data_IF_052892429909
#
_entry.id   IF_052892429909
#
_cell.length_a   1.000
_cell.length_b   1.000
_cell.length_c   1.000
_cell.angle_alpha   90.00
_cell.angle_beta   90.00
_cell.angle_gamma   90.00
#
_symmetry.space_group_name_H-M   'P 1'
#
loop_
_entity.id
_entity.type
_entity.pdbx_description
1 polymer ?
#
# COMPACT_ATOMS: atom_id res chain seq x y z
N UNK A 1 5.06 -29.34 25.61
CA UNK A 1 4.23 -28.91 24.54
C UNK A 1 3.81 -29.44 22.58
N UNK A 2 2.85 -29.61 22.41
CA UNK A 2 3.05 -30.35 21.03
C UNK A 2 3.76 -29.71 19.94
N UNK A 3 4.90 -29.85 19.16
CA UNK A 3 5.01 -29.30 18.05
C UNK A 3 4.27 -28.59 17.07
N UNK A 4 4.35 -27.29 16.19
CA UNK A 4 3.27 -26.64 15.72
C UNK A 4 3.83 -27.35 14.40
N UNK A 5 3.24 -27.58 13.43
CA UNK A 5 3.77 -28.20 12.05
C UNK A 5 3.77 -27.47 10.34
N UNK A 6 4.16 -27.06 10.03
CA UNK A 6 4.42 -25.95 9.16
C UNK A 6 4.27 -26.56 7.93
N UNK A 7 3.38 -25.99 6.97
CA UNK A 7 4.09 -26.07 5.53
C UNK A 7 3.47 -25.19 4.70
N UNK A 8 4.54 -24.73 3.44
CA UNK A 8 4.88 -23.67 2.75
C UNK A 8 4.54 -23.44 1.48
N UNK A 9 3.14 -23.00 0.47
CA UNK A 9 3.34 -23.38 -0.53
C UNK A 9 3.61 -21.71 -1.33
N UNK A 10 4.41 -21.94 -1.78
CA UNK A 10 5.35 -20.96 -3.25
C UNK A 10 6.67 -20.77 -2.60
N UNK A 11 7.61 -21.13 -3.24
CA UNK A 11 8.89 -21.06 -2.61
C UNK A 11 10.01 -19.86 -3.54
N UNK A 12 9.26 -18.75 -3.96
CA UNK A 12 9.62 -17.87 -4.71
C UNK A 12 10.97 -16.95 -3.66
N UNK A 13 10.86 -15.70 -3.58
CA UNK A 13 11.90 -15.01 -3.27
C UNK A 13 11.45 -15.24 -1.07
N UNK A 14 10.46 -14.87 -1.14
CA UNK A 14 9.70 -14.57 0.37
C UNK A 14 9.70 -16.27 0.90
N UNK A 15 9.45 -17.32 0.04
CA UNK A 15 9.03 -18.69 0.56
C UNK A 15 10.54 -19.23 0.67
N UNK A 16 11.63 -19.04 0.42
CA UNK A 16 12.71 -19.37 0.72
C UNK A 16 13.37 -19.09 1.83
N UNK A 17 13.44 -17.37 1.71
CA UNK A 17 13.65 -17.00 3.17
C UNK A 17 12.83 -17.76 4.26
N UNK A 18 11.61 -17.02 4.35
CA UNK A 18 10.60 -18.37 5.45
C UNK A 18 11.05 -19.17 5.88
N UNK A 19 11.27 -20.65 5.04
CA UNK A 19 12.03 -21.66 5.23
C UNK A 19 13.52 -21.80 5.62
N UNK A 20 14.29 -21.02 5.10
CA UNK A 20 15.64 -20.77 5.42
C UNK A 20 15.37 -20.55 7.65
N UNK A 21 14.94 -19.26 7.64
CA UNK A 21 14.70 -19.18 8.68
C UNK A 21 14.07 -19.66 9.84
N UNK A 22 12.95 -20.89 9.27
CA UNK A 22 12.40 -21.84 9.99
C UNK A 22 13.53 -23.27 10.46
N UNK A 23 14.00 -23.27 9.23
CA UNK A 23 15.44 -24.56 9.60
C UNK A 23 16.50 -23.98 9.97
N UNK A 24 17.15 -22.84 9.90
CA UNK A 24 18.80 -22.20 10.64
C UNK A 24 18.14 -21.45 11.80
N UNK A 25 17.05 -21.04 12.35
CA UNK A 25 16.65 -20.02 13.35
C UNK A 25 15.78 -20.90 14.61
N UNK A 26 15.43 -22.59 14.00
CA UNK A 26 14.39 -22.87 14.48
C UNK A 26 14.48 -22.78 16.37
N UNK A 27 15.03 -23.11 17.12
CA UNK A 27 15.45 -22.97 18.28
C UNK A 27 14.81 -21.85 18.81
N UNK A 28 15.43 -20.35 18.51
CA UNK A 28 15.21 -18.77 18.70
C UNK A 28 13.72 -18.81 18.21
N UNK A 29 13.48 -19.33 17.01
CA UNK A 29 11.65 -19.12 16.73
C UNK A 29 10.80 -19.65 17.66
N UNK A 30 11.43 -21.20 18.34
CA UNK A 30 10.78 -21.93 19.20
C UNK A 30 10.09 -21.28 20.12
N UNK A 31 11.61 -20.78 20.90
CA UNK A 31 11.80 -19.90 22.59
C UNK A 31 10.49 -19.22 22.48
N UNK A 32 10.68 -17.84 21.66
CA UNK A 32 9.79 -17.03 21.45
C UNK A 32 8.05 -17.90 20.99
N UNK A 33 8.15 -18.38 20.23
CA UNK A 33 7.02 -19.08 20.26
C UNK A 33 5.93 -19.65 21.49
N UNK A 34 6.92 -20.20 22.30
CA UNK A 34 6.67 -20.77 23.34
C UNK A 34 6.59 -22.66 23.17
N UNK A 35 6.21 -23.16 21.97
CA UNK A 35 6.27 -24.52 21.79
C UNK A 35 7.62 -24.42 20.27
N UNK A 36 7.68 -25.71 20.21
CA UNK A 36 8.96 -25.84 18.68
C UNK A 36 7.97 -26.02 17.28
N UNK A 37 8.51 -25.19 16.56
CA UNK A 37 8.39 -24.82 14.83
C UNK A 37 8.89 -25.48 14.09
N UNK A 38 8.42 -26.66 13.25
CA UNK A 38 8.89 -27.31 12.43
C UNK A 38 8.31 -27.23 11.00
N UNK A 39 9.09 -26.93 10.38
CA UNK A 39 8.94 -27.30 8.68
C UNK A 39 8.51 -28.56 8.20
N UNK A 40 7.83 -29.26 7.58
CA UNK A 40 7.18 -30.61 7.41
C UNK A 40 6.89 -30.85 6.03
N UNK A 41 6.59 -29.84 5.04
CA UNK A 41 6.32 -30.04 3.82
C UNK A 41 6.23 -29.07 3.05
N UNK A 42 6.66 -28.46 1.61
CA UNK A 42 6.60 -27.46 0.91
C UNK A 42 6.46 -27.60 -0.35
N UNK A 43 5.48 -26.93 -0.93
CA UNK A 43 4.79 -26.90 -2.22
C UNK A 43 5.66 -25.96 -3.18
N UNK A 44 6.26 -26.30 -4.69
CA UNK A 44 6.34 -24.97 -4.87
C UNK A 44 6.40 -25.27 -6.72
N UNK A 45 6.23 -24.80 -7.80
CA UNK A 45 6.16 -25.28 -9.33
C UNK A 45 7.54 -26.34 -9.92
N UNK A 46 8.42 -26.38 -9.23
CA UNK A 46 9.79 -26.79 -9.45
C UNK A 46 10.72 -27.14 -8.33
N UNK A 47 11.64 -28.28 -7.52
CA UNK A 47 12.34 -28.98 -7.18
C UNK A 47 13.87 -28.48 -6.80
N UNK A 48 13.84 -26.80 -7.38
CA UNK A 48 15.54 -26.74 -7.77
C UNK A 48 16.15 -26.51 -6.10
N UNK A 49 17.08 -26.21 -6.09
CA UNK A 49 17.86 -25.65 -4.70
C UNK A 49 17.46 -24.06 -4.67
N UNK A 50 17.10 -24.12 -3.48
CA UNK A 50 16.71 -22.33 -2.83
C UNK A 50 17.53 -21.89 -1.62
N UNK A 51 18.55 -22.64 -1.38
CA UNK A 51 19.64 -22.24 -0.63
C UNK A 51 19.30 -22.65 1.09
N UNK A 52 18.29 -23.83 0.91
CA UNK A 52 17.95 -24.03 2.44
C UNK A 52 18.00 -25.48 2.49
N UNK A 53 18.48 -26.06 3.70
CA UNK A 53 18.17 -28.02 3.66
C UNK A 53 16.91 -27.88 3.59
N UNK A 54 16.44 -28.90 2.50
CA UNK A 54 15.42 -29.72 2.65
C UNK A 54 15.31 -31.17 3.06
N UNK A 55 16.39 -31.45 3.54
CA UNK A 55 16.73 -32.94 4.09
C UNK A 55 15.15 -33.15 5.03
N UNK A 56 14.51 -34.41 4.81
CA UNK A 56 13.63 -34.50 5.49
C UNK A 56 12.51 -33.71 5.41
N UNK A 57 11.78 -32.51 4.65
CA UNK A 57 10.80 -32.35 4.11
C UNK A 57 10.16 -32.86 2.95
N UNK A 58 8.56 -32.95 2.88
CA UNK A 58 8.05 -33.42 1.88
C UNK A 58 7.85 -32.48 0.83
N UNK A 59 7.80 -32.87 -0.46
CA UNK A 59 7.39 -31.89 -1.76
C UNK A 59 5.78 -32.12 -1.81
N UNK A 60 5.23 -31.63 -2.05
CA UNK A 60 3.49 -31.42 -2.89
C UNK A 60 4.18 -31.07 -4.26
N UNK A 61 3.53 -31.47 -5.12
CA UNK A 61 3.84 -30.66 -6.59
C UNK A 61 2.35 -29.83 -6.72
N UNK A 62 0.86 -30.07 -6.03
CA UNK A 62 0.07 -29.70 -5.84
C UNK A 62 -0.29 -29.04 -4.48
N UNK A 63 -0.37 -27.45 -5.23
CA UNK A 63 -0.10 -27.05 -3.32
C UNK A 63 -1.32 -27.30 -2.31
N UNK A 64 -2.51 -27.92 -3.25
CA UNK A 64 -3.80 -28.17 -2.92
C UNK A 64 -3.41 -29.51 -1.59
N UNK A 65 -2.64 -30.19 -2.04
CA UNK A 65 -2.40 -31.21 -1.27
C UNK A 65 -2.26 -31.19 0.23
N UNK A 66 -1.27 -29.63 0.51
CA UNK A 66 -0.79 -29.44 1.85
C UNK A 66 -2.07 -29.37 2.83
N UNK A 67 -3.41 -29.23 2.24
CA UNK A 67 -4.49 -28.92 3.27
C UNK A 67 -4.60 -30.30 3.34
N UNK A 68 -4.53 -31.29 3.15
CA UNK A 68 -5.54 -32.64 3.15
C UNK A 68 -4.02 -33.10 4.07
N UNK A 69 -3.23 -32.98 4.67
CA UNK A 69 -2.32 -33.60 5.36
C UNK A 69 -2.65 -33.54 6.57
N UNK A 70 -2.65 -34.50 7.51
CA UNK A 70 -2.70 -34.84 8.79
C UNK A 70 -1.45 -34.04 9.88
N UNK A 71 -0.64 -34.22 9.19
CA UNK A 71 0.97 -33.70 9.46
C UNK A 71 1.08 -31.91 9.67
N UNK A 72 0.19 -31.35 8.74
CA UNK A 72 0.41 -29.60 9.13
C UNK A 72 -0.58 -29.60 10.05
N UNK A 73 -0.10 -28.02 10.99
CA UNK A 73 -0.87 -27.71 11.61
C UNK A 73 -1.26 -26.46 10.67
N UNK A 74 -0.33 -25.69 10.51
CA UNK A 74 -0.28 -24.20 9.66
C UNK A 74 0.12 -24.75 8.00
N UNK A 75 -0.62 -23.38 7.44
CA UNK A 75 -0.07 -23.23 5.76
C UNK A 75 0.52 -21.92 5.76
N UNK A 76 1.22 -22.08 5.13
CA UNK A 76 1.87 -20.63 4.29
C UNK A 76 1.32 -20.48 3.10
N UNK A 77 0.65 -19.33 2.59
CA UNK A 77 0.81 -19.41 1.52
C UNK A 77 1.57 -17.65 0.82
N UNK A 78 2.16 -18.92 0.08
CA UNK A 78 3.26 -17.52 -0.73
C UNK A 78 3.12 -17.51 -2.18
N UNK A 79 2.39 -18.18 -2.85
CA UNK A 79 2.22 -18.10 -4.19
C UNK A 79 1.43 -16.97 -4.76
N UNK A 80 1.05 -16.20 -4.65
CA UNK A 80 0.57 -14.76 -5.08
C UNK A 80 -0.73 -15.39 -6.24
N UNK A 81 -1.28 -13.68 -6.69
CA UNK A 81 -2.43 -13.63 -7.02
C UNK A 81 -4.22 -13.60 -6.41
N UNK A 82 -4.98 -13.02 -6.95
CA UNK A 82 -5.99 -13.03 -6.11
C UNK A 82 -7.36 -14.29 -6.16
N UNK A 83 -7.33 -14.96 -7.27
CA UNK A 83 -8.11 -15.86 -7.32
C UNK A 83 -7.08 -17.71 -7.78
N UNK A 84 -7.52 -18.76 -8.28
CA UNK A 84 -6.91 -19.95 -8.40
C UNK A 84 -6.51 -20.59 -7.58
N UNK A 85 -5.36 -21.36 -7.51
CA UNK A 85 -4.56 -21.93 -6.71
C UNK A 85 -4.61 -21.75 -5.06
N UNK A 86 -3.97 -20.36 -5.32
CA UNK A 86 -3.75 -19.48 -3.92
C UNK A 86 -5.14 -19.62 -2.92
N UNK A 87 -6.19 -19.28 -3.52
CA UNK A 87 -7.56 -18.90 -3.20
C UNK A 87 -8.00 -20.88 -2.35
N UNK A 88 -7.80 -21.25 -3.62
CA UNK A 88 -8.53 -23.23 -3.36
C UNK A 88 -7.69 -22.95 -2.39
N UNK A 89 -6.51 -23.23 -2.21
CA UNK A 89 -5.34 -24.06 -0.80
C UNK A 89 -6.04 -23.13 0.50
N UNK A 90 -5.81 -21.73 0.28
CA UNK A 90 -6.24 -21.06 1.42
C UNK A 90 -7.82 -21.29 2.09
N UNK A 91 -9.12 -21.42 1.42
CA UNK A 91 -10.58 -21.77 1.13
C UNK A 91 -10.47 -23.90 2.23
N UNK A 92 -9.70 -24.39 1.22
CA UNK A 92 -9.16 -26.00 1.50
C UNK A 92 -8.35 -26.08 3.03
N UNK A 93 -7.29 -25.29 3.47
CA UNK A 93 -6.73 -25.58 4.75
C UNK A 93 -7.30 -24.76 5.79
N UNK A 94 -8.57 -23.61 5.72
CA UNK A 94 -9.03 -23.27 7.04
C UNK A 94 -10.09 -24.27 7.18
N UNK A 95 -11.03 -24.99 5.79
CA UNK A 95 -11.89 -25.58 6.09
C UNK A 95 -11.21 -27.10 6.93
N UNK A 96 -10.79 -27.32 6.45
CA UNK A 96 -9.84 -28.70 7.19
C UNK A 96 -9.27 -28.00 8.29
N UNK A 97 -9.72 -27.34 9.38
CA UNK A 97 -9.52 -26.84 10.25
C UNK A 97 -7.72 -26.80 10.39
N UNK A 98 -6.82 -26.30 9.45
CA UNK A 98 -5.62 -25.76 9.69
C UNK A 98 -5.38 -24.27 9.45
N UNK A 99 -4.53 -23.99 10.72
CA UNK A 99 -4.09 -22.24 10.48
C UNK A 99 -3.89 -21.73 9.35
N UNK A 100 -3.77 -20.57 8.83
CA UNK A 100 -3.46 -19.71 7.26
C UNK A 100 -2.05 -18.63 7.74
N UNK A 101 -1.45 -18.26 7.34
CA UNK A 101 -0.92 -17.24 7.55
C UNK A 101 -0.59 -16.89 5.59
N UNK A 102 -0.28 -15.93 5.16
CA UNK A 102 -0.39 -15.44 3.94
C UNK A 102 0.17 -14.06 3.49
N UNK A 103 0.95 -13.83 2.43
CA UNK A 103 1.58 -12.63 2.26
C UNK A 103 0.59 -11.72 0.72
N UNK A 104 -0.32 -12.18 0.68
CA UNK A 104 -1.17 -12.09 -0.83
C UNK A 104 -2.20 -11.39 -0.31
N UNK A 105 -1.62 -10.07 -0.75
CA UNK A 105 -2.68 -8.68 -0.41
C UNK A 105 -3.94 -8.71 -1.66
N UNK A 106 -3.59 -9.14 -2.69
CA UNK A 106 -4.51 -9.76 -3.66
C UNK A 106 -5.70 -10.48 -3.60
N UNK A 107 -5.69 -11.31 -2.70
CA UNK A 107 -6.34 -12.66 -2.50
C UNK A 107 -6.90 -11.86 -1.12
N UNK A 108 -6.01 -11.05 -0.01
CA UNK A 108 -7.18 -10.52 1.05
C UNK A 108 -7.87 -9.76 0.68
N UNK A 109 -7.59 -8.95 -0.26
CA UNK A 109 -8.43 -7.71 -0.81
C UNK A 109 -9.36 -7.96 -1.41
N UNK A 110 -9.34 -8.92 -2.14
CA UNK A 110 -11.18 -9.26 -2.56
C UNK A 110 -11.63 -10.61 -1.78
N UNK A 111 -10.86 -11.16 -1.52
CA UNK A 111 -11.84 -12.42 -0.40
C UNK A 111 -11.52 -12.55 0.99
N UNK A 112 -10.69 -11.33 1.49
CA UNK A 112 -10.52 -11.45 2.76
C UNK A 112 -11.48 -11.49 3.87
N UNK A 113 -12.97 -10.87 3.24
CA UNK A 113 -14.15 -11.26 4.04
C UNK A 113 -14.48 -12.54 4.34
N UNK A 114 -14.91 -13.19 3.80
CA UNK A 114 -15.07 -14.20 3.16
C UNK A 114 -13.90 -15.31 3.86
N UNK A 115 -12.50 -15.29 3.84
CA UNK A 115 -11.30 -16.12 4.42
C UNK A 115 -11.47 -15.97 5.72
N UNK A 116 -11.82 -14.85 6.36
CA UNK A 116 -12.13 -14.71 8.01
C UNK A 116 -13.17 -15.20 8.35
N UNK A 117 -14.41 -15.21 8.03
CA UNK A 117 -15.10 -16.06 8.50
C UNK A 117 -15.69 -17.54 7.82
N UNK A 118 -14.20 -17.93 7.48
CA UNK A 118 -14.39 -19.17 7.25
C UNK A 118 -13.36 -19.76 8.26
N UNK A 119 -12.27 -18.87 8.32
CA UNK A 119 -11.77 -19.03 10.01
C UNK A 119 -12.24 -18.93 11.42
N UNK A 120 -13.26 -18.12 11.05
CA UNK A 120 -14.00 -17.79 12.34
C UNK A 120 -15.15 -18.88 12.49
N UNK A 121 -15.65 -19.56 10.92
CA UNK A 121 -16.51 -20.47 11.66
C UNK A 121 -15.83 -21.81 11.79
N UNK A 122 -14.14 -21.98 11.68
CA UNK A 122 -13.83 -23.16 11.99
C UNK A 122 -13.31 -23.24 12.96
N UNK A 123 -12.70 -21.72 13.62
CA UNK A 123 -11.89 -21.81 15.09
C UNK A 123 -10.41 -22.01 14.77
N UNK A 124 -10.39 -22.14 13.16
CA UNK A 124 -8.46 -21.81 13.36
C UNK A 124 -8.26 -19.86 13.20
N UNK A 125 -6.84 -19.79 12.57
CA UNK A 125 -6.52 -18.36 12.36
C UNK A 125 -6.22 -18.22 11.42
N UNK A 126 -6.38 -17.06 10.20
CA UNK A 126 -6.13 -16.18 9.52
C UNK A 126 -5.32 -15.39 9.76
N UNK A 127 -4.22 -15.25 9.02
CA UNK A 127 -3.03 -14.15 9.31
C UNK A 127 -2.77 -14.03 8.26
N UNK A 128 -2.13 -12.05 8.52
CA UNK A 128 -1.89 -11.63 7.30
C UNK A 128 -1.06 -10.59 6.94
N UNK A 129 0.30 -10.47 7.98
CA UNK A 129 0.54 -8.78 8.15
C UNK A 129 1.62 -8.92 7.43
N UNK A 130 2.36 -9.99 6.47
CA UNK A 130 3.09 -9.53 5.31
C UNK A 130 2.58 -8.76 3.93
N UNK A 131 1.20 -9.25 4.13
CA UNK A 131 0.39 -8.72 3.01
C UNK A 131 0.45 -7.25 2.94
N UNK A 132 0.88 -6.44 3.63
CA UNK A 132 1.04 -5.21 3.83
C UNK A 132 2.10 -4.54 4.03
N UNK A 133 2.67 -3.52 3.77
CA UNK A 133 3.90 -2.81 4.12
C UNK A 133 5.07 -3.63 4.80
N UNK A 134 5.18 -5.17 4.21
CA UNK A 134 6.47 -5.72 4.27
C UNK A 134 6.86 -6.21 5.66
N UNK A 135 7.62 -5.48 6.09
CA UNK A 135 8.23 -5.77 7.67
C UNK A 135 8.10 -5.19 8.43
N UNK A 136 7.16 -4.03 7.92
CA UNK A 136 6.63 -2.80 8.63
C UNK A 136 5.11 -3.79 9.60
N UNK A 137 5.00 -3.41 10.77
CA UNK A 137 4.22 -4.52 11.84
C UNK A 137 2.86 -3.24 11.38
N UNK A 138 2.60 -2.76 10.45
CA UNK A 138 0.85 -1.71 10.85
C UNK A 138 -0.39 -2.77 10.50
N UNK A 139 -0.40 -4.12 10.14
CA UNK A 139 -1.84 -4.63 10.64
C UNK A 139 -1.83 -4.63 12.40
N UNK A 140 -0.76 -5.35 12.39
CA UNK A 140 -0.45 -5.57 13.99
C UNK A 140 -0.78 -4.07 15.09
N UNK A 141 0.19 -3.45 14.59
CA UNK A 141 0.22 -2.40 15.45
C UNK A 141 -1.77 -1.88 15.52
N UNK A 142 -2.28 -1.30 14.27
CA UNK A 142 -4.06 -1.34 14.26
C UNK A 142 -4.41 -2.31 15.36
N UNK A 143 -4.48 -3.43 15.40
CA UNK A 143 -5.32 -4.78 15.92
C UNK A 143 -4.79 -4.76 17.01
N UNK A 144 -4.02 -4.43 17.25
CA UNK A 144 -3.69 -5.02 18.66
C UNK A 144 -2.97 -3.78 19.68
N UNK A 145 -1.62 -2.79 19.10
CA UNK A 145 -1.48 -1.48 19.99
C UNK A 145 -2.35 -0.50 20.20
N UNK A 146 -3.47 -0.55 19.00
CA UNK A 146 -4.18 0.60 18.63
C UNK A 146 -5.43 0.51 18.77
N UNK A 147 -5.61 -1.10 19.29
CA UNK A 147 -6.90 -1.72 19.72
C UNK A 147 -7.98 -0.98 20.39
N UNK A 148 -7.67 0.25 21.32
CA UNK A 148 -8.23 1.43 22.24
C UNK A 148 -8.03 2.71 21.77
N UNK A 149 -7.83 2.88 20.15
CA UNK A 149 -7.82 4.30 20.20
C UNK A 149 -8.98 3.72 18.47
N UNK A 150 -9.42 5.26 18.42
CA UNK A 150 -9.98 5.88 17.67
C UNK A 150 -9.50 6.26 16.60
N UNK A 151 -9.36 5.87 15.33
CA UNK A 151 -8.65 5.75 14.07
C UNK A 151 -9.44 6.84 13.03
N UNK A 152 -8.76 8.03 13.46
CA UNK A 152 -9.19 9.28 12.90
C UNK A 152 -8.82 9.48 11.01
N UNK A 153 -7.78 8.68 10.62
CA UNK A 153 -7.14 8.80 9.62
C UNK A 153 -6.00 7.52 9.02
N UNK A 154 -5.81 7.70 7.91
CA UNK A 154 -4.61 6.47 7.79
C UNK A 154 -3.50 7.11 6.21
N UNK A 155 -2.69 7.27 6.08
CA UNK A 155 -1.76 7.47 5.28
C UNK A 155 -0.21 6.77 5.34
N UNK A 156 0.00 6.63 3.95
CA UNK A 156 1.01 5.31 3.94
C UNK A 156 1.62 5.76 2.24
N UNK A 157 2.80 5.63 2.43
CA UNK A 157 4.05 5.39 1.22
C UNK A 157 3.88 4.03 1.52
N UNK A 158 3.17 3.31 0.93
CA UNK A 158 2.60 1.96 0.24
C UNK A 158 3.11 1.15 -0.88
N UNK A 159 4.17 1.88 -1.76
CA UNK A 159 4.87 1.04 -2.92
C UNK A 159 6.48 1.86 -3.00
N UNK A 160 7.11 0.99 -2.59
CA UNK A 160 8.79 1.06 -2.58
C UNK A 160 9.50 1.62 -4.05
N UNK A 161 8.83 1.15 -4.85
CA UNK A 161 9.03 1.47 -6.50
C UNK A 161 8.95 3.11 -6.79
N UNK A 162 7.32 3.42 -6.66
CA UNK A 162 6.94 4.62 -6.82
C UNK A 162 7.06 5.38 -6.05
N UNK A 163 7.84 5.84 -4.42
CA UNK A 163 8.86 6.11 -3.70
C UNK A 163 9.87 6.48 -3.99
N UNK A 164 10.80 5.51 -4.71
CA UNK A 164 12.28 5.48 -5.22
C UNK A 164 12.31 6.41 -6.14
N UNK A 165 11.37 6.12 -7.14
CA UNK A 165 11.37 7.00 -8.50
C UNK A 165 11.25 8.63 -8.24
N UNK A 166 10.11 8.93 -7.53
CA UNK A 166 9.77 9.88 -6.75
C UNK A 166 10.91 10.59 -5.93
N UNK A 167 11.49 10.02 -5.28
CA UNK A 167 12.73 10.51 -4.58
C UNK A 167 13.59 10.68 -5.49
N UNK A 168 14.44 10.11 -6.11
CA UNK A 168 15.46 10.30 -7.86
C UNK A 168 14.98 11.26 -8.38
N UNK A 169 13.72 11.19 -8.64
CA UNK A 169 13.02 12.52 -9.56
C UNK A 169 13.46 13.87 -8.65
N UNK A 170 13.28 13.84 -7.59
CA UNK A 170 13.59 15.14 -6.44
C UNK A 170 14.80 15.25 -6.37
N UNK A 171 15.45 14.05 -6.03
CA UNK A 171 17.24 14.72 -5.78
C UNK A 171 18.22 14.99 -6.99
N UNK A 172 17.68 14.36 -8.36
CA UNK A 172 18.67 14.54 -9.02
C UNK A 172 17.85 15.42 -10.58
N UNK A 173 16.50 15.95 -10.30
CA UNK A 173 15.52 16.68 -11.34
C UNK A 173 15.56 15.98 -12.40
N UNK A 174 15.94 14.77 -12.46
CA UNK A 174 16.10 14.17 -13.74
C UNK A 174 13.99 13.85 -14.41
N UNK A 175 13.45 13.42 -15.47
CA UNK A 175 12.22 13.09 -15.94
C UNK A 175 11.96 11.60 -15.73
N UNK A 176 10.78 11.52 -15.48
CA UNK A 176 10.15 10.26 -15.17
C UNK A 176 10.64 9.12 -15.34
N UNK A 177 10.54 9.43 -17.26
CA UNK A 177 11.19 7.62 -17.97
C UNK A 177 12.55 7.56 -17.76
N UNK A 178 13.34 8.61 -17.69
CA UNK A 178 14.79 8.51 -17.16
C UNK A 178 14.96 7.95 -16.12
N UNK A 179 14.39 7.62 -15.22
CA UNK A 179 14.52 7.39 -13.78
C UNK A 179 13.96 6.08 -13.80
N UNK A 180 12.82 5.75 -14.10
CA UNK A 180 12.01 4.46 -14.34
C UNK A 180 13.19 3.48 -15.28
N UNK A 181 13.76 4.04 -16.17
CA UNK A 181 14.49 3.19 -17.04
C UNK A 181 15.85 2.54 -15.66
N UNK A 182 16.39 3.42 -15.34
CA UNK A 182 17.05 3.34 -14.03
C UNK A 182 16.64 2.10 -12.89
N UNK A 183 15.68 2.61 -12.68
CA UNK A 183 14.92 1.68 -11.58
C UNK A 183 14.74 0.39 -11.62
N UNK A 184 14.50 0.38 -13.50
CA UNK A 184 14.20 -0.97 -13.80
C UNK A 184 15.85 -2.02 -14.12
N UNK A 185 16.92 -0.71 -14.75
CA UNK A 185 18.19 -1.63 -14.73
C UNK A 185 19.01 -2.06 -13.24
N UNK A 186 18.54 -1.41 -12.15
CA UNK A 186 18.95 -1.23 -10.54
C UNK A 186 17.90 -2.63 -10.32
N UNK A 187 16.86 -3.42 -10.77
CA UNK A 187 15.71 -4.39 -10.28
C UNK A 187 14.87 -3.64 -8.96
N UNK A 188 14.62 -2.03 -9.03
CA UNK A 188 13.93 -1.61 -8.22
C UNK A 188 12.36 -1.62 -8.68
N UNK A 189 12.09 -1.62 -10.24
CA UNK A 189 10.98 -1.82 -11.45
C UNK A 189 11.15 -3.28 -12.15
N UNK A 190 9.94 -4.02 -12.27
CA UNK A 190 9.74 -4.96 -13.00
C UNK A 190 10.10 -4.22 -14.61
N UNK A 191 10.04 -4.94 -15.63
CA UNK A 191 9.98 -5.16 -17.51
C UNK A 191 8.31 -4.31 -17.57
N UNK A 192 7.60 -4.60 -16.53
CA UNK A 192 5.96 -4.06 -16.81
C UNK A 192 5.54 -3.59 -15.79
N UNK A 193 5.77 -2.51 -14.88
CA UNK A 193 6.07 -1.65 -13.90
C UNK A 193 4.82 -1.22 -13.50
N UNK A 194 3.49 -1.64 -14.58
CA UNK A 194 1.91 -0.80 -14.39
C UNK A 194 1.60 -1.22 -12.79
N UNK A 195 1.88 -2.35 -12.27
CA UNK A 195 1.19 -2.72 -11.27
C UNK A 195 2.03 -1.79 -10.17
N UNK A 196 3.14 -1.70 -10.14
CA UNK A 196 3.07 0.34 -9.44
C UNK A 196 3.13 1.03 -9.90
N UNK A 197 3.45 1.32 -10.76
CA UNK A 197 3.25 3.25 -11.51
C UNK A 197 1.76 3.75 -11.40
N UNK A 198 0.94 2.37 -11.77
CA UNK A 198 -0.20 2.98 -12.02
C UNK A 198 -1.36 3.00 -10.45
N UNK A 199 -0.33 2.62 -9.13
CA UNK A 199 -0.74 2.77 -7.77
C UNK A 199 -1.55 1.49 -7.61
N UNK A 200 -1.80 0.65 -8.71
CA UNK A 200 -2.73 -0.85 -7.86
C UNK A 200 -2.33 -1.45 -6.91
N UNK A 201 -0.99 -1.62 -6.45
CA UNK A 201 -0.42 -2.68 -5.29
C UNK A 201 -0.23 -1.92 -4.08
N UNK A 202 -0.57 -0.16 -3.89
CA UNK A 202 -0.54 0.73 -3.33
C UNK A 202 -2.21 0.60 -2.57
N UNK A 203 -2.88 0.59 -3.74
CA UNK A 203 -4.51 0.52 -3.50
C UNK A 203 -5.24 -0.85 -2.77
N UNK A 204 -4.45 -2.09 -3.36
CA UNK A 204 -4.68 -3.29 -2.94
C UNK A 204 -4.35 -2.91 -0.73
N UNK A 205 -3.14 -2.30 -0.84
CA UNK A 205 -2.64 -2.50 1.03
C UNK A 205 -3.64 -0.88 1.28
N UNK A 206 -3.82 -0.30 0.67
CA UNK A 206 -4.65 0.85 1.61
C UNK A 206 -5.73 0.02 1.81
N UNK A 207 -6.64 -0.61 0.74
CA UNK A 207 -7.52 -1.02 1.15
C UNK A 207 -7.75 -2.48 2.40
N UNK A 208 -6.62 -3.05 2.69
CA UNK A 208 -7.05 -4.02 4.01
C UNK A 208 -6.50 -2.78 5.06
N UNK A 209 -5.55 -1.96 4.97
CA UNK A 209 -5.94 -0.69 6.19
C UNK A 209 -6.83 -0.28 6.24
N UNK A 210 -7.27 0.28 5.76
CA UNK A 210 -8.58 1.47 5.31
C UNK A 210 -10.37 0.51 5.90
N UNK A 211 -10.27 -0.81 5.77
CA UNK A 211 -11.11 -2.09 6.49
C UNK A 211 -10.64 -2.10 8.23
N UNK A 212 -9.46 -2.44 8.44
CA UNK A 212 -9.07 -2.82 9.65
C UNK A 212 -8.97 -1.68 10.10
N UNK A 213 -8.85 -0.35 10.02
CA UNK A 213 -8.41 0.81 10.77
C UNK A 213 -10.14 1.62 11.09
N UNK A 214 -11.04 1.36 10.21
CA UNK A 214 -12.46 1.71 10.77
C UNK A 214 -13.63 0.72 10.84
N UNK A 215 -12.92 -0.90 10.77
CA UNK A 215 -13.80 -1.21 11.54
C UNK A 215 -15.22 -1.82 9.98
N UNK A 216 -14.61 -1.68 8.96
CA UNK A 216 -15.29 -1.81 7.78
C UNK A 216 -15.27 -2.96 6.82
N UNK A 217 -16.15 -3.35 5.86
CA UNK A 217 -15.63 -4.59 4.75
C UNK A 217 -14.43 -3.75 3.96
N UNK A 218 -13.76 -4.59 3.65
CA UNK A 218 -12.90 -4.12 2.20
C UNK A 218 -13.64 -4.17 1.12
N UNK A 219 -13.60 -2.76 0.41
CA UNK A 219 -14.16 -2.37 -0.73
C UNK A 219 -12.95 -1.78 -1.95
N UNK A 220 -12.42 -2.90 -2.39
CA UNK A 220 -11.30 -2.20 -3.08
C UNK A 220 -11.58 -1.53 -4.13
N UNK A 221 -12.72 -1.58 -4.89
CA UNK A 221 -13.09 -1.03 -6.23
C UNK A 221 -13.94 0.49 -5.66
N UNK A 222 -13.78 0.53 -4.31
CA UNK A 222 -14.08 1.76 -3.81
C UNK A 222 -12.92 2.98 -3.58
N UNK A 223 -11.51 2.29 -3.88
CA UNK A 223 -10.50 3.04 -4.22
C UNK A 223 -10.26 3.80 -5.07
N UNK A 224 -10.12 4.81 -5.05
CA UNK A 224 -9.59 5.64 -5.93
C UNK A 224 -8.02 6.05 -6.33
N UNK A 225 -7.95 5.69 -7.66
CA UNK A 225 -6.56 5.32 -7.89
C UNK A 225 -6.05 6.45 -9.30
N UNK A 226 -5.25 7.31 -9.14
CA UNK A 226 -4.10 7.62 -9.64
C UNK A 226 -2.41 7.27 -9.68
N UNK A 227 -2.20 7.39 -11.07
CA UNK A 227 -0.74 6.61 -10.93
C UNK A 227 0.44 7.72 -10.80
N UNK A 228 1.57 7.77 -10.90
CA UNK A 228 2.54 8.80 -10.91
C UNK A 228 3.36 9.22 -11.90
N UNK A 229 2.71 8.46 -13.28
CA UNK A 229 3.25 8.85 -14.68
C UNK A 229 3.05 10.07 -15.06
N UNK A 230 2.18 10.65 -14.62
CA UNK A 230 1.60 12.08 -15.17
C UNK A 230 2.87 13.42 -14.69
N UNK A 231 3.42 12.50 -13.81
CA UNK A 231 4.07 13.53 -12.75
C UNK A 231 5.66 13.96 -13.63
N UNK A 232 5.93 15.38 -13.72
CA UNK A 232 7.13 15.25 -14.77
C UNK A 232 8.03 16.36 -13.87
N UNK A 233 9.39 16.30 -13.98
CA UNK A 233 10.47 17.22 -13.62
C UNK A 233 10.26 18.73 -12.93
N UNK A 234 9.36 19.18 -14.06
CA UNK A 234 8.55 20.72 -13.54
C UNK A 234 7.77 20.54 -12.48
N UNK A 235 6.75 19.76 -12.39
CA UNK A 235 6.29 19.09 -11.31
C UNK A 235 7.05 19.47 -10.11
N UNK A 236 8.13 18.22 -9.89
CA UNK A 236 9.24 18.47 -8.73
C UNK A 236 9.73 19.40 -8.47
N UNK A 237 10.30 20.38 -9.59
CA UNK A 237 10.62 21.66 -9.57
C UNK A 237 9.95 22.95 -8.64
N UNK A 238 8.74 22.83 -8.67
CA UNK A 238 7.72 23.86 -8.39
C UNK A 238 7.20 23.47 -7.65
N UNK A 239 7.05 22.13 -7.03
CA UNK A 239 6.62 21.61 -5.55
C UNK A 239 7.25 22.34 -4.75
N UNK A 240 8.72 21.88 -5.02
CA UNK A 240 10.10 21.89 -4.34
C UNK A 240 10.76 23.88 -4.00
N UNK A 241 9.76 24.47 -4.95
CA UNK A 241 9.95 26.35 -4.94
C UNK A 241 8.96 26.70 -3.69
N UNK A 242 7.69 25.69 -3.70
CA UNK A 242 6.81 26.27 -2.64
C UNK A 242 6.86 25.04 -1.47
N UNK A 243 7.97 24.67 -1.45
CA UNK A 243 8.40 23.69 0.15
C UNK A 243 7.60 22.50 0.54
N UNK A 244 7.13 22.13 -0.98
CA UNK A 244 6.77 20.10 -0.85
C UNK A 244 7.39 19.55 -1.43
N UNK A 245 7.13 18.16 -1.58
CA UNK A 245 7.86 17.26 -1.78
C UNK A 245 6.46 16.59 -2.34
N UNK A 246 6.98 15.80 -3.85
CA UNK A 246 5.92 14.85 -4.19
C UNK A 246 5.78 13.38 -3.64
N UNK A 247 4.59 13.12 -3.14
CA UNK A 247 4.64 11.36 -2.99
C UNK A 247 3.51 10.85 -3.25
N UNK A 248 3.75 9.26 -3.45
CA UNK A 248 2.41 8.62 -4.12
C UNK A 248 2.16 7.78 -2.40
N UNK A 249 0.66 8.67 -2.27
CA UNK A 249 0.06 8.72 -0.59
C UNK A 249 -1.30 7.81 -0.90
N UNK A 250 -1.68 6.67 -0.73
CA UNK A 250 -2.47 5.80 0.03
C UNK A 250 -3.16 6.91 1.06
N UNK A 251 -4.16 6.95 1.18
CA UNK A 251 -5.05 8.13 2.43
C UNK A 251 -6.13 7.66 2.36
N UNK A 252 -7.04 7.46 3.54
CA UNK A 252 -7.99 7.13 4.03
C UNK A 252 -8.58 7.79 5.33
N UNK A 253 -9.87 8.18 5.09
CA UNK A 253 -10.67 8.93 6.40
C UNK A 253 -12.23 8.43 6.53
N UNK A 254 -13.14 8.20 7.38
CA UNK A 254 -13.85 7.64 7.33
C UNK A 254 -15.03 8.20 6.43
N UNK A 255 -14.50 9.42 6.46
CA UNK A 255 -15.70 10.73 5.99
C UNK A 255 -15.53 10.99 4.17
N UNK A 256 -14.02 9.59 3.91
CA UNK A 256 -14.18 10.29 2.05
C UNK A 256 -13.57 9.38 1.88
N UNK A 257 -13.64 8.86 0.29
CA UNK A 257 -13.27 7.88 -0.37
C UNK A 257 -11.52 7.89 0.30
N UNK A 258 -11.33 5.92 0.10
CA UNK A 258 -9.85 5.60 0.26
C UNK A 258 -9.21 6.26 -1.17
N UNK A 259 -7.78 7.01 -1.21
CA UNK A 259 -7.33 7.61 -2.54
C UNK A 259 -5.92 6.83 -2.46
N UNK A 260 -5.32 6.42 -3.97
CA UNK A 260 -4.13 5.98 -3.83
C UNK A 260 -3.79 7.39 -5.12
N UNK A 261 -2.94 8.33 -4.78
CA UNK A 261 -2.71 9.31 -6.08
C UNK A 261 -1.40 10.38 -5.45
N UNK A 262 -0.58 10.81 -6.29
CA UNK A 262 0.53 11.47 -6.04
C UNK A 262 -0.06 12.85 -5.16
N UNK A 263 0.40 13.40 -4.20
CA UNK A 263 -0.13 14.24 -3.15
C UNK A 263 1.55 15.10 -3.00
N UNK A 264 0.91 15.79 -2.44
CA UNK A 264 2.39 17.15 -1.60
C UNK A 264 1.88 16.84 -0.70
N UNK A 265 3.45 17.06 0.39
CA UNK A 265 3.47 17.07 1.68
C UNK A 265 4.84 18.00 1.93
N UNK A 266 4.54 19.03 3.02
CA UNK A 266 5.07 19.53 3.36
C UNK A 266 6.88 19.20 3.86
N UNK A 267 7.77 19.89 3.39
CA UNK A 267 9.36 19.43 2.96
C UNK A 267 9.92 19.12 4.54
N UNK A 268 9.43 20.05 5.71
CA UNK A 268 9.36 20.07 6.75
C UNK A 268 8.74 18.61 7.71
N UNK A 269 7.90 18.06 6.75
CA UNK A 269 7.27 16.69 7.60
C UNK A 269 8.07 15.51 7.39
N UNK A 270 7.22 14.42 8.50
CA UNK A 270 7.57 13.37 8.35
C UNK A 270 7.43 12.65 7.49
N UNK A 271 6.83 12.16 6.71
CA UNK A 271 6.52 11.69 5.10
C UNK A 271 6.89 12.23 4.10
N UNK A 272 7.67 13.53 3.84
CA UNK A 272 9.06 13.87 3.40
C UNK A 272 10.36 13.65 3.57
N UNK A 273 10.13 13.05 4.63
CA UNK A 273 11.67 12.37 4.71
C UNK A 273 11.88 10.91 4.83
N UNK A 274 10.69 10.23 4.10
CA UNK A 274 11.00 9.02 3.83
C UNK A 274 11.43 8.81 2.43
N UNK A 275 12.55 8.44 1.96
CA UNK A 275 13.38 8.52 0.93
C UNK A 275 13.46 6.95 0.26
N UNK A 276 14.13 6.81 -0.77
CA UNK A 276 14.04 5.67 -1.58
C UNK A 276 13.27 4.63 -1.35
N UNK A 277 13.53 3.26 -1.44
CA UNK A 277 12.57 2.14 -1.54
C UNK A 277 12.05 2.41 -0.47
N UNK A 278 12.02 2.42 1.00
CA UNK A 278 11.27 2.77 2.20
C UNK A 278 9.78 2.59 1.74
N UNK A 279 8.96 1.97 2.93
CA UNK A 279 7.41 2.30 2.92
C UNK A 279 7.76 2.83 4.18
N UNK A 280 6.47 3.58 4.48
CA UNK A 280 5.58 4.36 6.04
C UNK A 280 4.29 4.00 6.32
N UNK A 281 4.01 4.02 7.16
CA UNK A 281 2.33 4.04 7.43
C UNK A 281 1.99 5.11 8.45
N UNK A 282 1.24 6.59 8.24
CA UNK A 282 0.99 6.88 9.49
C UNK A 282 -0.68 6.31 9.64
N UNK A 283 -0.51 6.53 11.31
CA UNK A 283 -2.19 6.41 12.24
C UNK A 283 -1.91 7.90 12.58
N UNK A 284 -3.30 8.12 12.54
CA UNK A 284 -3.68 9.27 13.29
C UNK A 284 -5.04 8.76 14.33
N UNK A 285 -4.68 9.16 15.36
CA UNK A 285 -6.17 8.33 16.29
C UNK A 285 -5.98 8.97 17.55
N UNK A 286 -7.16 8.91 18.18
CA UNK A 286 -7.06 9.28 19.53
C UNK A 286 -7.34 8.19 20.34
N UNK A 287 -6.52 8.88 21.96
CA UNK A 287 -6.11 9.56 22.11
C UNK A 287 -4.28 9.96 22.06
N UNK A 288 -3.95 8.80 21.16
CA UNK A 288 -2.62 8.28 21.33
C UNK A 288 -1.87 9.61 20.34
N UNK A 289 -2.71 10.44 19.48
CA UNK A 289 -2.44 11.44 18.10
C UNK A 289 -1.93 10.74 17.47
N UNK A 290 -0.50 10.94 16.87
CA UNK A 290 0.02 9.89 15.27
C UNK A 290 1.36 9.49 16.00
N UNK A 291 1.08 7.88 15.37
CA UNK A 291 2.06 6.89 15.08
C UNK A 291 2.65 7.31 13.43
N UNK A 292 4.05 7.28 13.00
CA UNK A 292 4.29 6.88 12.41
C UNK A 292 5.44 5.77 12.20
N UNK A 293 5.11 4.65 11.35
CA UNK A 293 5.97 3.53 11.33
C UNK A 293 6.58 3.52 9.65
N UNK A 294 7.83 3.44 9.74
CA UNK A 294 8.50 3.32 8.69
C UNK A 294 9.29 1.96 8.50
N UNK A 295 9.93 1.64 7.70
CA UNK A 295 10.58 0.86 7.38
C UNK A 295 10.67 -0.10 5.96
N UNK A 296 11.46 -1.17 5.48
CA UNK A 296 11.51 -1.83 4.10
C UNK A 296 9.65 -2.24 3.94
N UNK A 297 9.30 -1.83 2.44
CA UNK A 297 7.42 -2.35 2.47
C UNK A 297 7.97 -3.59 1.20
N UNK A 298 8.77 -4.88 1.18
CA UNK A 298 9.24 -4.99 0.45
C UNK A 298 10.52 -6.05 0.63
N UNK A 299 10.78 -7.25 -0.77
CA UNK A 299 11.98 -7.88 -0.03
C UNK A 299 12.32 -9.21 0.45
N UNK A 300 12.92 -10.27 0.73
CA UNK A 300 13.36 -11.37 1.45
C UNK A 300 13.12 -11.26 3.10
N UNK A 301 13.54 -10.71 3.32
CA UNK A 301 14.02 -10.77 4.81
C UNK A 301 12.80 -10.18 5.64
N UNK A 302 12.42 -8.60 5.24
CA UNK A 302 11.34 -7.78 5.62
C UNK A 302 10.05 -9.01 5.21
N UNK A 303 10.05 -9.23 4.32
CA UNK A 303 8.62 -9.50 4.00
C UNK A 303 8.44 -11.51 4.98
N UNK A 304 9.63 -12.22 5.16
CA UNK A 304 9.92 -13.37 5.97
C UNK A 304 9.45 -12.90 7.46
N UNK A 305 10.04 -11.61 7.54
CA UNK A 305 10.17 -11.18 9.72
C UNK A 305 8.73 -11.60 9.26
N UNK A 306 7.49 -10.31 8.64
CA UNK A 306 6.26 -10.63 9.16
C UNK A 306 5.45 -12.44 8.88
N UNK A 307 5.62 -12.47 8.05
CA UNK A 307 5.29 -14.27 8.20
C UNK A 307 5.70 -14.81 9.31
N UNK A 308 6.99 -15.01 9.94
CA UNK A 308 7.37 -15.80 10.75
C UNK A 308 6.69 -15.09 12.03
N UNK A 309 6.63 -13.67 12.32
CA UNK A 309 5.80 -12.89 13.13
C UNK A 309 4.61 -13.62 13.70
N UNK A 310 3.66 -13.72 12.44
CA UNK A 310 2.21 -14.72 12.22
C UNK A 310 2.68 -16.08 12.84
N UNK A 311 3.38 -16.66 11.96
CA UNK A 311 3.66 -17.83 12.80
C UNK A 311 3.63 -18.14 14.24
N UNK A 312 4.55 -17.07 14.89
CA UNK A 312 5.04 -17.13 16.35
C UNK A 312 3.35 -16.94 16.82
N UNK A 313 2.71 -15.95 16.65
CA UNK A 313 1.42 -15.38 16.92
C UNK A 313 0.12 -16.85 16.59
N UNK A 314 0.37 -17.10 15.64
CA UNK A 314 -0.64 -18.80 15.31
C UNK A 314 -0.05 -19.68 16.78
N UNK A 315 1.28 -20.07 16.55
CA UNK A 315 2.16 -21.08 18.14
C UNK A 315 1.77 -20.42 19.11
N UNK A 316 1.49 -19.41 19.64
CA UNK A 316 1.38 -18.70 20.66
C UNK A 316 -0.20 -17.98 21.16
N UNK A 317 -1.05 -18.91 19.91
CA UNK A 317 -2.67 -18.60 20.52
C UNK A 317 -2.69 -16.90 20.50
N UNK A 318 -2.06 -15.92 19.79
CA UNK A 318 -2.50 -14.56 20.09
C UNK A 318 -2.44 -14.14 18.50
N UNK A 319 -3.15 -12.44 19.02
CA UNK A 319 -3.50 -11.55 17.80
C UNK A 319 -4.55 -11.89 17.21
N UNK A 320 -5.94 -12.11 18.02
CA UNK A 320 -7.45 -11.57 17.65
C UNK A 320 -8.14 -12.00 16.85
N UNK A 321 -8.65 -11.77 16.30
CA UNK A 321 -9.58 -12.04 14.65
C UNK A 321 -8.93 -11.26 13.91
N UNK A 322 -8.96 -11.67 12.50
CA UNK A 322 -8.29 -11.21 11.28
C UNK A 322 -8.29 -9.78 11.54
N UNK A 323 -9.69 -8.81 11.51
CA UNK A 323 -10.10 -8.27 11.12
C UNK A 323 -9.88 -6.81 12.83
N UNK A 324 -9.93 -7.79 13.81
CA UNK A 324 -9.74 -6.79 14.74
C UNK A 324 -11.06 -6.98 15.05
N UNK A 325 -11.89 -7.41 14.68
CA UNK A 325 -13.81 -7.71 15.42
C UNK A 325 -13.56 -8.84 14.48
N UNK A 326 -15.37 -9.61 14.53
CA UNK A 326 -15.81 -10.31 13.86
C UNK A 326 -16.14 -10.05 12.58
N UNK A 327 -16.37 -10.60 11.39
CA UNK A 327 -16.93 -10.31 10.01
C UNK A 327 -18.47 -9.91 10.24
N UNK A 328 -19.36 -10.75 10.87
CA UNK A 328 -20.52 -10.15 11.18
C UNK A 328 -20.73 -9.05 11.82
N UNK A 329 -19.72 -8.11 12.44
CA UNK A 329 -19.53 -6.97 13.02
C UNK A 329 -18.83 -6.22 11.83
N UNK A 330 -18.28 -6.26 11.05
CA UNK A 330 -17.92 -4.85 10.01
C UNK A 330 -19.06 -4.44 9.41
N UNK A 331 -19.16 -2.92 9.44
CA UNK A 331 -19.87 -2.12 9.23
C UNK A 331 -19.62 -2.21 6.99
N UNK A 332 -20.52 -2.49 6.53
CA UNK A 332 -20.89 -2.19 4.92
C UNK A 332 -20.25 -1.01 4.66
N UNK A 333 -18.68 -0.99 3.24
CA UNK A 333 -18.72 0.35 2.91
C UNK A 333 -19.70 0.95 2.22
N UNK A 334 -20.71 2.34 2.92
CA UNK A 334 -21.62 2.97 2.03
C UNK A 334 -20.66 4.02 1.20
N UNK A 335 -21.09 4.39 -0.08
CA UNK A 335 -20.11 4.98 -1.34
C UNK A 335 -19.65 6.52 -0.53
N UNK A 336 -18.56 6.55 -0.66
CA UNK A 336 -18.53 8.42 0.16
C UNK A 336 -18.04 9.38 -0.94
N UNK A 337 -19.07 10.37 -0.62
CA UNK A 337 -18.96 11.67 -1.74
C UNK A 337 -17.52 12.64 -0.94
N UNK A 338 -16.76 12.92 -1.47
CA UNK A 338 -15.78 13.27 -0.96
C UNK A 338 -15.86 14.82 -0.68
N UNK A 339 -16.31 15.77 0.40
CA UNK A 339 -16.58 16.65 1.14
C UNK A 339 -15.24 17.49 1.55
N UNK A 340 -13.94 16.64 1.76
CA UNK A 340 -13.67 17.41 2.65
C UNK A 340 -12.26 18.86 2.14
N UNK A 341 -12.40 19.91 2.50
CA UNK A 341 -11.75 20.63 2.09
C UNK A 341 -10.48 20.27 2.37
N UNK A 342 -9.60 20.34 1.01
CA UNK A 342 -7.86 20.35 1.56
C UNK A 342 -7.16 21.45 0.49
N UNK A 343 -6.54 21.72 0.37
CA UNK A 343 -5.51 22.64 -0.29
C UNK A 343 -4.96 21.60 -1.70
N UNK A 344 -4.92 22.22 -2.63
CA UNK A 344 -4.79 22.04 -4.04
C UNK A 344 -3.48 22.45 -4.98
N UNK A 345 -2.40 21.72 -5.30
CA UNK A 345 -1.44 22.08 -6.19
C UNK A 345 -2.40 22.18 -7.74
N UNK A 346 -2.44 23.10 -8.33
CA UNK A 346 -2.98 22.76 -10.00
C UNK A 346 -1.63 23.21 -10.81
N UNK A 347 -1.14 22.48 -11.53
CA UNK A 347 -0.58 23.14 -12.93
C UNK A 347 -1.18 22.93 -13.67
N UNK A 348 -1.32 24.01 -14.54
CA UNK A 348 -1.66 24.49 -16.36
C UNK A 348 -0.51 24.47 -16.97
N UNK A 349 -0.42 23.88 -18.58
CA UNK A 349 0.44 24.43 -19.78
C UNK A 349 -0.56 25.47 -20.17
N UNK A 350 0.03 26.66 -19.98
CA UNK A 350 -0.85 27.88 -20.91
C UNK A 350 0.08 28.65 -21.93
N UNK A 351 -0.52 29.43 -22.43
CA UNK A 351 0.05 30.05 -23.83
C UNK A 351 0.59 31.49 -23.38
N UNK A 352 1.83 31.90 -23.66
CA UNK A 352 1.94 32.74 -23.05
C UNK A 352 1.56 34.17 -23.52
N UNK A 353 0.10 34.72 -23.57
CA UNK A 353 -0.37 35.69 -24.04
C UNK A 353 -0.92 36.95 -23.33
N UNK A 354 -1.37 37.98 -23.56
CA UNK A 354 -1.66 38.83 -22.45
C UNK A 354 -3.54 38.47 -21.84
N UNK A 355 -3.88 38.02 -21.00
CA UNK A 355 -5.39 37.95 -20.61
C UNK A 355 -5.28 36.49 -19.56
N UNK A 356 -4.29 35.65 -20.00
CA UNK A 356 -4.84 33.94 -19.94
C UNK A 356 -4.69 34.16 -18.31
N UNK A 357 -4.00 34.56 -17.06
CA UNK A 357 -3.98 34.85 -16.09
C UNK A 357 -5.33 35.41 -15.51
N UNK A 358 -6.02 36.47 -16.36
CA UNK A 358 -7.20 36.66 -15.72
C UNK A 358 -8.40 35.57 -16.38
N UNK A 359 -8.53 35.13 -17.41
CA UNK A 359 -8.93 34.35 -17.72
C UNK A 359 -9.16 32.83 -16.57
N UNK A 360 -7.92 32.27 -16.14
CA UNK A 360 -7.70 31.44 -15.33
C UNK A 360 -8.47 32.04 -13.86
N UNK A 361 -7.96 32.70 -13.45
CA UNK A 361 -8.52 33.22 -12.50
C UNK A 361 -10.03 32.83 -12.06
N UNK A 362 -10.78 34.08 -13.17
CA UNK A 362 -12.25 34.08 -13.48
C UNK A 362 -12.64 32.46 -13.51
N UNK A 363 -11.94 31.54 -13.89
CA UNK A 363 -13.00 30.17 -13.53
C UNK A 363 -12.56 29.92 -12.40
N UNK A 364 -11.60 29.80 -11.35
CA UNK A 364 -11.41 29.45 -10.44
C UNK A 364 -12.24 30.15 -9.22
N UNK A 365 -12.41 31.73 -9.51
CA UNK A 365 -13.52 32.42 -8.56
C UNK A 365 -15.04 31.72 -8.75
N UNK A 366 -15.13 31.64 -10.44
CA UNK A 366 -16.86 31.13 -10.54
C UNK A 366 -17.16 29.65 -9.83
N UNK A 367 -16.12 29.08 -9.41
CA UNK A 367 -16.01 27.69 -8.73
C UNK A 367 -16.31 27.82 -7.50
N UNK A 368 -15.93 29.34 -7.07
CA UNK A 368 -15.10 29.71 -5.52
C UNK A 368 -14.07 29.24 -4.80
N UNK A 369 -13.23 29.13 -5.71
CA UNK A 369 -11.97 28.77 -5.32
C UNK A 369 -11.00 29.66 -5.03
N UNK A 370 -10.13 29.76 -3.98
CA UNK A 370 -9.64 30.73 -3.33
C UNK A 370 -8.41 29.99 -4.10
N UNK A 371 -7.22 31.45 -4.29
CA UNK A 371 -5.86 30.90 -4.63
C UNK A 371 -4.50 31.51 -3.70
N UNK A 372 -4.06 30.27 -2.85
CA UNK A 372 -3.12 30.89 -1.97
C UNK A 372 -1.97 31.56 -2.61
N UNK A 373 -1.21 30.45 -3.49
CA UNK A 373 -0.08 31.10 -3.97
C UNK A 373 -0.20 30.73 -5.50
N UNK A 374 0.51 31.50 -6.60
CA UNK A 374 0.57 31.45 -7.84
C UNK A 374 2.41 31.75 -8.40
N UNK A 375 2.86 31.05 -9.60
CA UNK A 375 4.01 31.22 -10.02
C UNK A 375 4.11 30.83 -11.72
N UNK A 376 4.80 31.56 -12.21
CA UNK A 376 4.55 31.62 -13.91
C UNK A 376 6.36 31.87 -14.01
N UNK A 377 6.97 30.46 -14.22
CA UNK A 377 8.53 31.52 -14.48
C UNK A 377 8.35 31.60 -16.05
N UNK A 378 8.89 32.60 -16.58
CA UNK A 378 9.52 33.01 -17.83
C UNK A 378 10.37 31.94 -18.67
N UNK A 379 9.49 31.21 -19.73
CA UNK A 379 11.02 30.38 -20.62
C UNK A 379 10.71 31.24 -22.04
N UNK A 380 12.14 30.90 -22.97
CA UNK A 380 12.99 32.03 -23.67
C UNK A 380 11.99 32.07 -25.01
N UNK A 381 11.41 30.88 -25.25
CA UNK A 381 10.63 30.64 -26.16
C UNK A 381 9.36 30.20 -26.75
N UNK A 382 8.73 30.22 -27.71
CA UNK A 382 7.29 30.15 -27.61
C UNK A 382 6.06 29.74 -27.29
N UNK A 383 6.45 28.57 -26.60
CA UNK A 383 6.11 26.89 -26.06
C UNK A 383 5.74 27.70 -25.33
N UNK A 384 4.69 26.39 -24.61
CA UNK A 384 3.41 26.68 -23.69
C UNK A 384 4.16 26.90 -22.39
N UNK A 385 3.88 27.65 -21.63
CA UNK A 385 4.55 27.77 -19.95
C UNK A 385 3.59 27.13 -19.04
N UNK A 386 4.77 26.57 -18.16
CA UNK A 386 3.93 25.86 -17.02
C UNK A 386 3.30 26.95 -15.95
N UNK A 387 2.30 27.42 -15.76
CA UNK A 387 1.40 28.00 -14.74
C UNK A 387 0.74 27.12 -13.45
N UNK A 388 1.68 27.57 -12.19
CA UNK A 388 1.21 26.81 -11.05
C UNK A 388 0.66 27.56 -10.28
N UNK A 389 -0.13 26.84 -9.57
CA UNK A 389 -1.20 27.66 -8.48
C UNK A 389 -1.35 26.85 -6.80
N UNK A 390 -1.68 27.27 -5.97
CA UNK A 390 -2.04 26.59 -4.98
C UNK A 390 -3.02 27.31 -4.04
N UNK A 391 -3.85 26.59 -3.68
CA UNK A 391 -5.40 27.10 -3.19
C UNK A 391 -5.50 27.06 -2.03
N UNK A 392 -6.34 27.46 -1.17
CA UNK A 392 -6.85 26.97 0.09
C UNK A 392 -7.85 26.31 -0.06
N UNK A 393 -7.90 25.76 1.18
CA UNK A 393 -9.09 25.09 1.31
C UNK A 393 -10.29 24.90 0.52
N UNK A 394 -10.42 23.95 -0.06
CA UNK A 394 -11.80 23.16 -1.52
C UNK A 394 -11.60 22.15 -1.61
N UNK A 395 -13.39 22.48 -1.52
CA UNK A 395 -13.41 20.45 -2.05
C UNK A 395 -13.36 19.86 -3.00
N UNK A 396 -12.83 18.40 -3.45
CA UNK A 396 -12.61 17.92 -4.56
C UNK A 396 -13.36 18.16 -5.84
N UNK A 397 -14.45 18.22 -5.83
CA UNK A 397 -15.65 18.53 -6.65
C UNK A 397 -15.76 19.45 -7.20
N UNK A 398 -15.22 20.73 -6.77
CA UNK A 398 -14.87 21.80 -7.21
C UNK A 398 -13.78 22.62 -7.98
N UNK A 399 -12.88 21.49 -7.43
CA UNK A 399 -11.70 21.41 -8.26
C UNK A 399 -11.40 20.80 -9.24
N UNK A 400 -12.19 19.23 -9.21
CA UNK A 400 -12.35 18.48 -10.72
C UNK A 400 -13.33 19.76 -11.78
N UNK A 401 -14.30 20.16 -11.13
CA UNK A 401 -15.00 20.87 -12.12
C UNK A 401 -14.03 22.17 -12.63
N UNK A 402 -13.36 22.77 -12.01
CA UNK A 402 -12.55 23.89 -12.51
C UNK A 402 -11.47 23.17 -13.44
N UNK A 403 -10.79 21.94 -12.81
CA UNK A 403 -10.22 21.38 -13.69
C UNK A 403 -10.44 20.98 -15.27
N UNK A 404 -11.97 20.51 -15.47
CA UNK A 404 -12.22 20.31 -16.50
C UNK A 404 -12.58 21.23 -17.39
N UNK A 405 -13.26 22.58 -17.04
CA UNK A 405 -13.40 23.67 -17.56
C UNK A 405 -11.99 24.23 -18.33
N UNK A 406 -10.95 24.40 -17.08
CA UNK A 406 -9.89 25.01 -17.86
C UNK A 406 -8.89 24.07 -18.79
N UNK A 407 -9.07 22.64 -18.47
CA UNK A 407 -8.25 21.65 -19.77
C UNK A 407 -9.65 21.92 -20.62
N UNK A 408 -10.32 22.20 -21.38
CA UNK A 408 -11.14 22.41 -22.41
C UNK A 408 -10.99 24.22 -22.92
N UNK A 409 -10.30 24.93 -22.49
CA UNK A 409 -10.11 26.14 -22.75
C UNK A 409 -9.12 26.28 -23.53
N UNK A 410 -9.15 26.85 -24.73
CA UNK A 410 -8.06 27.67 -25.61
C UNK A 410 -6.72 27.61 -25.24
N UNK A 411 -6.45 28.54 -24.61
CA UNK A 411 -5.17 28.91 -23.59
C UNK A 411 -4.81 27.66 -22.74
N UNK A 412 -5.17 26.59 -22.87
CA UNK A 412 -4.40 25.52 -21.85
C UNK A 412 -4.05 24.87 -23.23
N UNK A 413 -2.86 24.10 -22.82
CA UNK A 413 -2.41 22.11 -23.35
C UNK A 413 -2.86 21.83 -22.90
N UNK A 414 -3.70 20.41 -23.11
CA UNK A 414 -3.60 19.42 -22.25
C UNK A 414 -4.31 19.11 -21.23
N UNK A 415 -4.15 18.50 -20.28
CA UNK A 415 -5.13 18.27 -19.07
C UNK A 415 -4.18 19.10 -17.80
N UNK A 416 -5.32 19.57 -16.86
CA UNK A 416 -4.86 20.33 -15.85
C UNK A 416 -4.22 19.09 -14.88
N UNK A 417 -3.49 19.10 -14.26
CA UNK A 417 -2.59 18.36 -13.05
C UNK A 417 -3.58 18.91 -12.06
N UNK A 418 -3.93 18.08 -10.90
CA UNK A 418 -4.26 18.10 -9.90
C UNK A 418 -3.90 17.37 -8.85
N UNK A 419 -3.24 18.02 -7.74
CA UNK A 419 -2.67 16.94 -6.62
C UNK A 419 -2.94 17.63 -5.51
N UNK A 420 -3.84 17.06 -4.75
CA UNK A 420 -3.89 17.39 -3.11
C UNK A 420 -3.05 17.64 -2.08
N UNK A 421 -2.70 18.03 -1.21
CA UNK A 421 -1.88 18.82 -0.50
C UNK A 421 -2.24 17.87 0.99
N UNK A 422 -1.55 16.93 1.48
CA UNK A 422 -1.88 16.46 2.59
C UNK A 422 -1.09 17.22 3.48
N UNK A 423 -1.62 17.98 4.75
CA UNK A 423 -1.64 18.42 5.86
C UNK A 423 -0.89 17.75 6.61
N UNK A 424 0.22 17.60 7.32
CA UNK A 424 0.54 16.88 9.09
C UNK A 424 0.47 17.98 9.94
N UNK A 425 -0.38 17.30 10.67
CA UNK A 425 -1.06 18.01 11.69
C UNK A 425 -0.10 18.62 12.96
#
# INVERSE_FOLDING_TARGET
MSELRIAIAGLGVVGAETALQLVTAADNLSARAGRPLRLVAVSARSQKDRGFDAAGLDFEADACALAARDDVDVVVELIGGSDGVACELVEASLSAGKHVVTANKALIAHHGQRLAGLAEQYGVRLKFEAAVAGGIPALKLLREGLAGNEIKRVTGILNGTCNYILSEMTQTGRGFDDVLAEAQEKGYAEADPSFDVDGVDAAHKLSILAALAFAEQIDFDAVQVKGIRQITDTDIAYAGELGYIIKLLGHAEPQAPATVQPCLVAKTGQLAQIGGALNAVEFRAEPVQTILCTGPGAGAGPTASAVLADLIDVASVRGGLPFGMRVGQLTKAEPKTDRLARRFYLRLMVTDETGVLSAVTAILRDQQISVESMLQKSQSDDAPVALVLTTHPTEQGQIQAASDILSAARFVSGEVLALPIIDEA
#
